data_IF_224424597791
#
_entry.id   IF_224424597791
#
_cell.length_a   1.000
_cell.length_b   1.000
_cell.length_c   1.000
_cell.angle_alpha   90.00
_cell.angle_beta   90.00
_cell.angle_gamma   90.00
#
_symmetry.space_group_name_H-M   'P 1'
#
loop_
_entity.id
_entity.type
_entity.pdbx_description
1 polymer ?
#
# COMPACT_ATOMS: atom_id res chain seq x y z
N UNK A 1 -55.58 -0.05 25.53
CA UNK A 1 -54.28 0.04 25.89
C UNK A 1 -53.49 -1.24 25.94
N UNK A 2 -53.06 -1.67 25.61
CA UNK A 2 -51.45 -2.38 25.46
C UNK A 2 -50.18 -1.65 25.12
N UNK A 3 -49.27 -1.34 25.44
CA UNK A 3 -47.96 -0.11 24.56
C UNK A 3 -47.54 -1.70 24.50
N UNK A 4 -46.18 -1.10 23.87
CA UNK A 4 -44.90 -1.79 23.26
C UNK A 4 -44.38 -2.31 24.33
N UNK A 5 -43.25 -3.53 23.71
CA UNK A 5 -41.94 -2.86 23.65
C UNK A 5 -41.22 -4.27 22.73
N UNK A 6 -41.70 -3.39 21.13
CA UNK A 6 -40.46 -4.17 20.20
C UNK A 6 -39.03 -3.65 20.45
N UNK A 7 -38.02 -4.46 20.79
CA UNK A 7 -36.63 -3.97 21.02
C UNK A 7 -36.12 -4.11 19.89
N UNK A 8 -36.06 -2.75 19.21
CA UNK A 8 -35.10 -2.61 17.95
C UNK A 8 -33.53 -3.59 18.70
N UNK A 9 -33.51 -4.47 17.85
CA UNK A 9 -32.35 -5.07 17.79
C UNK A 9 -31.36 -4.12 16.81
N UNK A 10 -30.73 -3.40 17.73
CA UNK A 10 -29.74 -2.62 17.16
C UNK A 10 -28.66 -3.19 16.81
N UNK A 11 -28.31 -3.95 16.05
CA UNK A 11 -27.14 -5.11 16.20
C UNK A 11 -25.79 -4.17 15.09
N UNK A 12 -25.24 -3.54 16.49
CA UNK A 12 -24.18 -2.99 15.90
C UNK A 12 -23.19 -3.58 14.86
N UNK A 13 -23.39 -2.29 13.93
CA UNK A 13 -22.26 -2.59 12.70
C UNK A 13 -21.38 -2.34 13.52
N UNK A 14 -20.51 -3.55 13.95
CA UNK A 14 -18.71 -3.68 13.45
C UNK A 14 -18.84 -3.52 12.23
N UNK A 15 -18.00 -1.96 12.20
CA UNK A 15 -17.01 -1.52 11.28
C UNK A 15 -16.15 -2.62 10.68
N UNK A 16 -16.30 -3.85 10.14
CA UNK A 16 -15.21 -4.43 9.71
C UNK A 16 -14.80 -4.28 8.66
N UNK A 17 -13.19 -3.46 9.06
CA UNK A 17 -12.40 -3.08 8.72
C UNK A 17 -11.99 -4.07 7.13
N UNK A 18 -12.12 -3.13 6.32
CA UNK A 18 -11.90 -4.04 4.91
C UNK A 18 -10.29 -4.11 4.52
N UNK A 19 -9.39 -5.17 4.63
CA UNK A 19 -7.61 -5.56 4.52
C UNK A 19 -7.97 -4.53 3.02
N UNK A 20 -8.33 -5.01 1.98
CA UNK A 20 -8.21 -4.37 1.25
C UNK A 20 -8.35 -3.34 1.00
N UNK A 21 -8.70 -1.94 1.60
CA UNK A 21 -8.76 -0.56 2.06
C UNK A 21 -7.50 -0.16 2.96
N UNK A 22 -7.28 -1.18 3.71
CA UNK A 22 -6.10 -1.23 4.71
C UNK A 22 -4.64 -1.16 3.48
N UNK A 23 -4.84 -2.13 3.01
CA UNK A 23 -3.85 -2.49 2.30
C UNK A 23 -3.13 -1.47 1.20
N UNK A 24 -4.74 -1.02 0.75
CA UNK A 24 -4.76 0.52 -0.26
C UNK A 24 -4.04 1.76 0.59
N UNK A 25 -4.45 2.08 1.76
CA UNK A 25 -3.50 2.79 2.35
C UNK A 25 -2.43 2.92 2.19
N UNK A 26 -2.27 1.57 3.42
CA UNK A 26 -0.99 1.54 3.72
C UNK A 26 0.60 1.67 2.12
N UNK A 27 0.15 0.94 1.11
CA UNK A 27 0.79 0.78 -0.46
C UNK A 27 0.68 2.77 -0.88
N UNK A 28 -0.46 3.62 -0.88
CA UNK A 28 -0.72 4.69 -1.39
C UNK A 28 -0.23 5.85 -0.15
N UNK A 29 0.34 5.43 0.77
CA UNK A 29 1.34 6.21 1.67
C UNK A 29 2.45 6.51 1.23
N UNK A 30 3.00 4.99 1.21
CA UNK A 30 4.13 4.22 0.64
C UNK A 30 4.48 5.25 -0.63
N UNK A 31 3.85 5.39 -1.57
CA UNK A 31 4.19 5.38 -2.69
C UNK A 31 4.28 7.13 -3.00
N UNK A 32 3.35 7.94 -1.93
CA UNK A 32 3.75 9.63 -1.51
C UNK A 32 4.47 9.62 -0.76
N UNK A 33 5.38 8.80 -0.37
CA UNK A 33 6.64 9.02 0.01
C UNK A 33 7.47 9.06 -0.50
N UNK A 34 7.31 7.96 -2.01
CA UNK A 34 8.31 8.03 -2.89
C UNK A 34 7.88 8.87 -4.36
N UNK A 35 6.95 9.85 -3.97
CA UNK A 35 6.77 11.20 -4.80
C UNK A 35 7.51 12.30 -4.64
N UNK A 36 8.26 12.43 -2.46
CA UNK A 36 9.66 13.12 -2.92
C UNK A 36 10.70 12.74 -3.08
N UNK A 37 11.14 13.16 -4.32
CA UNK A 37 12.39 13.06 -4.85
C UNK A 37 13.69 12.66 -3.73
N UNK A 38 13.52 13.34 -2.35
CA UNK A 38 14.97 13.17 -1.17
C UNK A 38 14.59 11.76 -1.22
N UNK A 39 13.41 11.04 -0.54
CA UNK A 39 13.08 9.65 -0.14
C UNK A 39 13.32 8.85 -1.14
N UNK A 40 12.85 8.93 -2.13
CA UNK A 40 13.40 7.86 -3.62
C UNK A 40 14.99 8.06 -4.19
N UNK A 41 15.80 9.00 -3.89
CA UNK A 41 17.49 9.46 -3.74
C UNK A 41 17.61 8.40 -2.89
N UNK A 42 17.61 8.66 -1.31
CA UNK A 42 17.83 7.93 -0.22
C UNK A 42 17.22 6.61 -0.13
N UNK A 43 16.38 6.12 -0.86
CA UNK A 43 16.08 4.63 -1.15
C UNK A 43 16.73 3.75 -2.14
N UNK A 44 16.73 4.96 -3.42
CA UNK A 44 18.13 4.30 -4.34
C UNK A 44 19.30 4.03 -4.07
N UNK A 45 19.98 5.22 -3.26
CA UNK A 45 21.15 5.20 -2.95
C UNK A 45 21.76 3.88 -1.95
N UNK A 46 20.59 3.56 -1.25
CA UNK A 46 20.39 2.35 -0.34
C UNK A 46 20.54 1.11 -1.07
N UNK A 47 19.80 0.94 -1.46
CA UNK A 47 18.73 -0.18 -2.15
C UNK A 47 19.98 -0.56 -3.55
N UNK A 48 20.31 0.34 -4.28
CA UNK A 48 20.85 0.05 -5.82
C UNK A 48 22.50 0.96 -5.86
N UNK A 49 22.62 1.52 -5.04
CA UNK A 49 24.12 2.63 -5.16
C UNK A 49 23.99 3.39 -6.37
N UNK A 50 22.29 4.02 -6.73
CA UNK A 50 22.03 5.07 -7.59
C UNK A 50 22.08 6.10 -6.45
N UNK A 51 23.34 7.15 -6.67
CA UNK A 51 23.05 8.22 -6.15
C UNK A 51 22.48 9.99 -6.77
N UNK A 52 21.80 9.23 -8.08
CA UNK A 52 21.47 10.62 -8.91
C UNK A 52 20.68 9.78 -9.72
N UNK A 53 19.72 10.70 -10.24
CA UNK A 53 18.69 10.22 -11.88
C UNK A 53 18.65 11.77 -12.13
N UNK A 54 18.61 11.06 -13.74
CA UNK A 54 18.35 12.63 -14.42
C UNK A 54 16.50 13.13 -14.74
N UNK A 55 16.49 13.84 -14.60
CA UNK A 55 15.23 14.70 -14.35
C UNK A 55 14.01 14.60 -15.31
N UNK A 56 14.74 13.65 -16.18
CA UNK A 56 13.30 12.88 -17.51
C UNK A 56 13.25 11.48 -16.59
N UNK A 57 14.52 10.89 -16.28
CA UNK A 57 13.90 9.62 -15.86
C UNK A 57 12.96 9.51 -14.34
N UNK A 58 13.13 10.90 -13.52
CA UNK A 58 12.49 11.11 -12.47
C UNK A 58 11.09 11.16 -12.47
N UNK A 59 10.87 12.15 -13.40
CA UNK A 59 9.42 12.50 -14.39
C UNK A 59 8.36 11.41 -15.11
N UNK A 60 8.95 10.41 -15.25
CA UNK A 60 8.54 9.23 -15.69
C UNK A 60 8.32 8.49 -14.59
N UNK A 61 9.51 8.09 -13.75
CA UNK A 61 9.00 7.35 -12.65
C UNK A 61 7.81 7.86 -12.10
N UNK A 62 8.11 9.63 -11.46
CA UNK A 62 6.77 9.99 -10.52
C UNK A 62 5.57 9.69 -11.33
N UNK A 63 5.46 9.67 -12.54
CA UNK A 63 4.27 9.37 -13.91
C UNK A 63 3.69 8.10 -13.65
N UNK A 64 4.38 7.18 -13.36
CA UNK A 64 4.29 5.75 -13.19
C UNK A 64 3.46 5.59 -11.89
N UNK A 65 4.42 5.80 -10.70
CA UNK A 65 3.55 6.11 -9.59
C UNK A 65 2.44 6.77 -9.28
N UNK A 66 2.32 7.82 -10.05
CA UNK A 66 0.84 8.14 -9.57
C UNK A 66 -0.26 7.69 -9.97
N UNK A 67 0.46 6.82 -11.27
CA UNK A 67 -0.61 5.58 -11.65
C UNK A 67 -0.75 4.60 -10.65
N UNK A 68 0.45 3.82 -9.58
CA UNK A 68 -0.14 3.31 -9.33
C UNK A 68 -1.04 3.36 -7.87
N UNK A 69 -1.45 4.92 -7.70
CA UNK A 69 -2.19 5.26 -6.54
C UNK A 69 -3.48 5.14 -6.50
N UNK A 70 -3.69 4.87 -7.78
CA UNK A 70 -5.36 4.61 -8.86
C UNK A 70 -5.45 3.29 -9.10
N UNK A 71 -4.43 2.58 -9.10
CA UNK A 71 -4.55 1.01 -9.78
C UNK A 71 -4.91 0.15 -8.32
N UNK A 72 -6.12 -0.57 -8.67
CA UNK A 72 -6.67 -1.76 -8.29
C UNK A 72 -5.80 -2.43 -6.96
N UNK A 73 -5.77 -2.61 -5.98
CA UNK A 73 -4.80 -3.40 -5.18
C UNK A 73 -4.71 -4.83 -5.99
N UNK A 74 -3.32 -5.53 -5.65
CA UNK A 74 -3.25 -6.90 -6.32
C UNK A 74 -3.42 -8.07 -5.35
N UNK A 75 -4.62 -8.01 -5.14
CA UNK A 75 -4.82 -9.25 -4.11
C UNK A 75 -4.31 -10.81 -4.38
N UNK A 76 -3.74 -11.09 -5.29
CA UNK A 76 -2.81 -12.09 -5.53
C UNK A 76 -0.86 -11.66 -4.35
N UNK A 77 -0.35 -10.41 -4.81
CA UNK A 77 0.47 -10.19 -4.53
C UNK A 77 0.37 -9.81 -3.10
N UNK A 78 -0.62 -9.63 -2.63
CA UNK A 78 -0.82 -9.39 -1.03
C UNK A 78 -1.86 -10.23 -0.76
N UNK A 79 -1.50 -11.84 -1.17
CA UNK A 79 -2.00 -12.57 -0.63
C UNK A 79 -1.84 -13.46 1.00
N UNK A 80 -0.35 -13.09 1.22
CA UNK A 80 0.51 -13.51 2.76
C UNK A 80 -0.55 -12.45 3.59
N UNK A 81 -0.49 -11.27 3.39
CA UNK A 81 -1.12 -9.94 4.39
C UNK A 81 -2.58 -10.52 4.36
N UNK A 82 -3.46 -10.49 3.29
CA UNK A 82 -4.53 -10.79 3.11
C UNK A 82 -4.67 -12.16 4.19
N UNK A 83 -4.41 -13.18 3.86
CA UNK A 83 -4.77 -14.59 4.70
C UNK A 83 -3.90 -14.36 6.73
N UNK A 84 -2.80 -13.57 6.64
CA UNK A 84 -2.43 -13.27 7.75
C UNK A 84 -3.55 -12.57 8.64
N UNK A 85 -4.06 -11.36 7.86
CA UNK A 85 -5.04 -10.49 8.57
C UNK A 85 -6.31 -11.45 8.64
N UNK A 86 -6.81 -12.32 7.60
CA UNK A 86 -8.14 -13.01 8.15
C UNK A 86 -7.54 -14.20 9.51
N UNK A 87 -6.72 -14.75 9.84
CA UNK A 87 -5.99 -15.31 10.85
C UNK A 87 -5.96 -14.98 12.07
N UNK A 88 -5.36 -13.61 11.79
CA UNK A 88 -5.17 -13.01 13.40
C UNK A 88 -5.99 -11.97 13.89
N UNK A 89 -7.07 -11.31 12.76
CA UNK A 89 -8.00 -10.33 12.53
C UNK A 89 -7.25 -9.02 12.98
N UNK A 90 -5.62 -8.58 12.11
CA UNK A 90 -4.95 -7.54 12.65
C UNK A 90 -4.21 -7.23 11.45
N UNK A 91 -4.01 -6.50 11.15
CA UNK A 91 -3.14 -5.59 9.83
C UNK A 91 -1.60 -5.36 10.19
N UNK A 92 -1.57 -6.49 11.35
CA UNK A 92 0.14 -5.43 11.52
C UNK A 92 0.74 -6.39 10.79
N UNK A 93 2.07 -4.85 10.04
CA UNK A 93 3.07 -5.05 9.27
C UNK A 93 4.00 -5.93 10.13
N UNK A 94 4.34 -7.54 9.79
CA UNK A 94 4.78 -8.24 10.67
C UNK A 94 6.07 -8.39 9.59
N UNK A 95 7.11 -8.28 10.65
CA UNK A 95 8.67 -8.33 10.11
C UNK A 95 8.44 -8.92 8.41
N UNK A 96 8.88 -8.37 7.33
CA UNK A 96 8.75 -8.96 6.48
C UNK A 96 7.62 -8.92 5.34
N UNK A 97 6.31 -8.50 5.71
CA UNK A 97 5.26 -7.64 4.60
C UNK A 97 5.48 -6.84 4.63
N UNK A 98 6.03 -6.09 5.04
CA UNK A 98 6.38 -4.51 4.74
C UNK A 98 7.10 -4.44 3.30
N UNK A 99 8.21 -5.71 3.02
CA UNK A 99 9.16 -5.50 1.86
C UNK A 99 7.82 -6.46 0.65
N UNK A 100 6.73 -6.75 0.81
CA UNK A 100 6.24 -6.77 -0.38
C UNK A 100 5.29 -5.29 -0.82
N UNK A 101 5.11 -4.50 -0.34
CA UNK A 101 5.09 -2.90 -0.04
C UNK A 101 5.84 -2.23 -1.01
N UNK A 102 7.53 -2.56 -0.98
CA UNK A 102 8.72 -1.62 -1.28
C UNK A 102 8.45 -2.95 -3.15
N UNK A 103 7.97 -4.04 -2.51
CA UNK A 103 8.07 -4.72 -4.60
C UNK A 103 7.50 -3.94 -5.68
N UNK A 104 6.33 -3.68 -5.33
CA UNK A 104 5.60 -2.70 -6.60
C UNK A 104 6.56 -1.73 -7.05
N UNK A 105 6.74 -0.80 -5.89
CA UNK A 105 7.67 0.41 -6.27
C UNK A 105 8.49 -0.03 -6.73
N UNK A 106 9.57 -0.80 -6.34
CA UNK A 106 10.82 -1.37 -6.77
C UNK A 106 10.67 -1.70 -8.38
N UNK A 107 9.72 -2.45 -8.70
CA UNK A 107 8.52 -2.74 -10.55
C UNK A 107 9.05 -1.44 -11.04
N UNK A 108 8.14 -0.60 -10.32
CA UNK A 108 8.72 0.82 -11.28
C UNK A 108 9.96 1.42 -11.28
N UNK A 109 10.56 1.43 -10.53
CA UNK A 109 12.28 2.19 -10.36
C UNK A 109 12.72 1.26 -11.24
N UNK A 110 13.00 0.31 -11.35
CA UNK A 110 13.85 -1.30 -11.93
C UNK A 110 13.59 -0.88 -13.61
N UNK A 111 12.45 -0.61 -14.14
CA UNK A 111 12.25 -0.23 -15.74
C UNK A 111 12.59 0.97 -15.94
N UNK A 112 13.07 1.97 -15.27
CA UNK A 112 14.19 3.17 -15.28
C UNK A 112 16.10 3.15 -15.08
N UNK A 113 15.52 2.27 -14.03
CA UNK A 113 17.18 2.04 -13.41
C UNK A 113 17.79 1.57 -14.74
N UNK A 114 17.74 0.31 -15.20
CA UNK A 114 17.96 -0.72 -16.24
C UNK A 114 18.19 0.06 -17.63
N UNK A 115 17.08 0.84 -17.95
CA UNK A 115 17.34 1.27 -19.47
C UNK A 115 18.31 2.12 -20.03
#
# INVERSE_FOLDING_TARGET
>A
MKQQTTMEDTTLRHDAVDIIDVIRKLRNDLIKDFLDERNMIVYLSQQFRIMELSHVKLEFIKSELKQLLIAPVNTTWYKPVIDDFHRTGSAALTEGNEKLFYKEIEEVLKKYLFS
#
